data_IF_908408665108
#
_entry.id   IF_908408665108
#
_cell.length_a   1.000
_cell.length_b   1.000
_cell.length_c   1.000
_cell.angle_alpha   90.00
_cell.angle_beta   90.00
_cell.angle_gamma   90.00
#
_symmetry.space_group_name_H-M   'P 1'
#
loop_
_entity.id
_entity.type
_entity.pdbx_description
1 polymer ?
#
# COMPACT_ATOMS: atom_id res chain seq x y z
N UNK A 1 -7.27 0.05 -16.01
CA UNK A 1 -6.44 -0.08 -15.45
C UNK A 1 -7.13 1.60 -14.60
N UNK A 2 -6.82 1.95 -13.03
CA UNK A 2 -6.47 3.33 -12.82
C UNK A 2 -5.34 3.31 -12.39
N UNK A 3 -5.51 5.12 -12.58
CA UNK A 3 -3.89 6.12 -11.99
C UNK A 3 -4.74 7.17 -10.94
N UNK A 4 -3.78 7.85 -9.82
CA UNK A 4 -3.52 8.59 -9.38
C UNK A 4 -2.49 9.79 -9.44
N UNK A 5 -2.81 10.76 -9.50
CA UNK A 5 -1.59 12.40 -9.12
C UNK A 5 -1.83 12.71 -8.23
N UNK A 6 -0.54 13.37 -7.91
CA UNK A 6 -0.55 14.68 -6.68
C UNK A 6 -0.92 15.94 -7.54
N UNK A 7 -1.19 15.51 -8.74
CA UNK A 7 -1.97 17.08 -9.48
C UNK A 7 -3.48 16.80 -9.38
N UNK A 8 -4.07 16.00 -8.12
CA UNK A 8 -5.22 16.27 -7.94
C UNK A 8 -6.31 14.89 -8.92
N UNK A 9 -5.91 14.82 -9.96
CA UNK A 9 -6.31 13.56 -11.18
C UNK A 9 -6.63 11.98 -10.76
N UNK A 10 -7.63 11.52 -10.77
CA UNK A 10 -7.82 10.12 -11.16
C UNK A 10 -8.20 9.63 -12.68
N UNK A 11 -7.38 8.93 -13.06
CA UNK A 11 -7.31 8.35 -14.44
C UNK A 11 -7.69 7.18 -15.06
N UNK A 12 -8.71 6.63 -15.95
CA UNK A 12 -8.96 5.33 -16.30
C UNK A 12 -8.51 5.07 -17.19
N UNK A 13 -7.68 3.82 -17.74
CA UNK A 13 -6.90 3.82 -18.35
C UNK A 13 -7.81 2.37 -19.43
N UNK A 14 -8.82 2.41 -20.54
CA UNK A 14 -9.08 1.29 -21.05
C UNK A 14 -7.84 0.75 -22.09
N UNK A 15 -7.58 -0.35 -22.40
CA UNK A 15 -6.32 -0.95 -22.68
C UNK A 15 -7.28 -1.43 -24.25
N UNK A 16 -8.28 -1.50 -24.48
CA UNK A 16 -8.56 -1.97 -25.53
C UNK A 16 -9.31 -0.75 -26.62
N UNK A 17 -9.54 0.66 -25.75
CA UNK A 17 -10.15 1.23 -26.43
C UNK A 17 -9.59 2.14 -26.50
N UNK A 18 -7.76 2.10 -25.78
CA UNK A 18 -6.34 3.12 -26.28
C UNK A 18 -6.89 4.48 -25.72
N UNK A 19 -7.30 4.60 -24.32
CA UNK A 19 -8.27 6.01 -23.49
C UNK A 19 -7.25 6.09 -22.89
N UNK A 20 -7.36 7.32 -22.44
CA UNK A 20 -6.94 7.39 -21.18
C UNK A 20 -8.00 9.04 -20.33
N UNK A 21 -8.95 8.56 -19.57
CA UNK A 21 -10.52 9.68 -19.51
C UNK A 21 -10.42 9.84 -18.25
N UNK A 22 -9.98 11.10 -17.69
CA UNK A 22 -9.69 12.00 -15.96
C UNK A 22 -11.70 11.58 -15.68
N UNK A 23 -11.53 10.88 -14.93
CA UNK A 23 -12.79 10.73 -13.94
C UNK A 23 -13.33 11.23 -12.79
N UNK A 24 -12.37 11.60 -12.20
CA UNK A 24 -12.31 12.45 -11.33
C UNK A 24 -11.09 13.72 -10.58
N UNK A 25 -11.35 14.74 -10.43
CA UNK A 25 -10.39 16.02 -10.40
C UNK A 25 -10.58 16.69 -9.44
N UNK A 26 -9.50 16.73 -8.48
CA UNK A 26 -9.51 17.76 -7.45
C UNK A 26 -8.18 19.17 -7.20
N UNK A 27 -8.31 19.90 -6.70
CA UNK A 27 -6.87 20.83 -6.64
C UNK A 27 -6.03 19.95 -5.32
N UNK A 28 -6.49 19.24 -4.45
CA UNK A 28 -5.98 18.44 -3.71
C UNK A 28 -5.17 17.25 -4.24
N UNK A 29 -3.88 17.28 -3.71
CA UNK A 29 -3.18 16.01 -4.08
C UNK A 29 -3.73 14.80 -3.70
N UNK A 30 -3.47 13.48 -4.53
CA UNK A 30 -4.44 12.15 -4.30
C UNK A 30 -2.78 11.51 -4.00
N UNK A 31 -2.77 10.76 -2.76
CA UNK A 31 -1.75 10.26 -2.46
C UNK A 31 -1.98 8.25 -2.54
N UNK A 32 -3.03 7.90 -2.48
CA UNK A 32 -3.39 6.43 -2.69
C UNK A 32 -4.33 6.06 -3.31
N UNK A 33 -4.76 4.83 -3.23
CA UNK A 33 -5.87 4.70 -4.74
C UNK A 33 -5.90 2.98 -4.29
N UNK A 34 -7.42 2.51 -3.89
CA UNK A 34 -7.21 1.46 -4.20
C UNK A 34 -8.98 0.77 -4.78
N UNK A 35 -9.40 -0.08 -4.76
CA UNK A 35 -10.97 -0.49 -5.30
C UNK A 35 -11.39 -1.72 -4.31
N UNK A 36 -11.97 -2.13 -4.02
CA UNK A 36 -12.77 -3.26 -3.20
C UNK A 36 -12.97 -4.64 -4.29
N UNK A 37 -12.75 -5.55 -4.22
CA UNK A 37 -12.39 -6.59 -5.05
C UNK A 37 -14.25 -6.30 -5.95
N UNK A 38 -15.48 -6.47 -5.29
CA UNK A 38 -16.51 -6.71 -5.58
C UNK A 38 -17.57 -5.29 -6.02
N UNK A 39 -16.71 -4.38 -5.84
CA UNK A 39 -17.35 -2.77 -5.65
C UNK A 39 -16.51 -1.93 -7.02
N UNK A 40 -17.88 -1.51 -7.71
CA UNK A 40 -17.06 -0.45 -8.64
C UNK A 40 -17.30 0.67 -8.48
N UNK A 41 -16.88 0.90 -6.88
CA UNK A 41 -16.39 2.57 -6.70
C UNK A 41 -14.50 1.92 -6.06
N UNK A 42 -14.44 3.41 -6.33
CA UNK A 42 -12.72 4.25 -6.33
C UNK A 42 -12.85 4.65 -4.86
N UNK A 43 -12.17 3.95 -4.07
CA UNK A 43 -11.34 4.57 -3.32
C UNK A 43 -9.48 5.35 -2.97
N UNK A 44 -9.73 6.69 -2.33
CA UNK A 44 -9.21 6.88 -2.95
C UNK A 44 -7.80 8.10 -1.34
N UNK A 45 -7.25 8.57 -0.88
CA UNK A 45 -6.98 9.05 -0.02
C UNK A 45 -6.34 10.47 -0.57
N UNK A 46 -7.09 11.65 -0.05
CA UNK A 46 -6.69 13.05 -0.70
C UNK A 46 -6.51 13.90 0.01
N UNK A 47 -5.21 15.28 -0.05
CA UNK A 47 -4.97 16.46 1.08
C UNK A 47 -4.52 15.50 1.85
N UNK A 48 -5.21 15.88 3.32
CA UNK A 48 -4.71 16.47 4.62
C UNK A 48 -5.71 15.01 5.36
N UNK A 49 -5.35 13.73 4.71
CA UNK A 49 -6.13 12.99 5.79
C UNK A 49 -7.67 12.25 5.25
N UNK A 50 -8.08 12.96 4.28
CA UNK A 50 -9.46 12.86 3.73
C UNK A 50 -8.97 11.37 2.81
N UNK A 51 -10.91 10.70 2.92
CA UNK A 51 -10.68 9.30 2.45
C UNK A 51 -12.06 9.64 1.66
N UNK A 52 -11.87 9.31 0.08
CA UNK A 52 -13.05 9.72 -0.45
C UNK A 52 -13.18 8.18 -1.12
N UNK A 53 -14.76 8.41 -1.46
CA UNK A 53 -15.15 7.36 -2.20
C UNK A 53 -15.89 7.75 -3.34
N UNK A 54 -14.90 7.33 -4.29
CA UNK A 54 -16.21 7.48 -5.92
C UNK A 54 -16.73 6.40 -6.61
N UNK A 55 -18.22 6.31 -6.64
CA UNK A 55 -18.96 5.83 -7.07
C UNK A 55 -19.02 5.50 -8.84
N UNK A 56 -18.34 4.75 -9.51
CA UNK A 56 -18.28 4.90 -10.97
C UNK A 56 -19.33 4.43 -11.82
N UNK A 57 -20.52 3.93 -11.36
CA UNK A 57 -21.41 3.80 -11.93
C UNK A 57 -22.45 5.02 -12.03
N UNK A 58 -22.07 5.58 -10.99
CA UNK A 58 -23.30 7.10 -10.59
C UNK A 58 -22.20 8.14 -10.86
N UNK A 59 -21.40 8.04 -11.25
CA UNK A 59 -19.84 8.91 -11.90
C UNK A 59 -19.91 10.35 -10.46
N UNK A 60 -19.49 9.94 -9.50
CA UNK A 60 -20.03 10.76 -8.10
C UNK A 60 -19.36 10.37 -7.15
N UNK A 61 -18.69 11.31 -6.27
CA UNK A 61 -18.56 11.07 -5.03
C UNK A 61 -19.30 10.08 -4.19
N UNK A 62 -19.30 9.27 -3.63
CA UNK A 62 -20.45 8.61 -2.62
C UNK A 62 -20.22 8.51 -1.05
N UNK A 63 -18.95 9.00 -0.46
CA UNK A 63 -18.49 9.34 0.52
C UNK A 63 -17.10 10.11 0.39
N UNK A 64 -16.69 11.21 1.67
CA UNK A 64 -15.43 11.78 2.03
C UNK A 64 -15.82 12.32 3.46
N UNK A 65 -14.78 11.55 4.07
CA UNK A 65 -14.01 11.45 5.75
C UNK A 65 -13.33 11.89 5.81
N UNK A 66 -12.64 12.50 6.76
CA UNK A 66 -11.60 12.66 7.51
C UNK A 66 -11.00 11.78 8.55
N UNK A 67 -10.24 10.85 8.01
CA UNK A 67 -10.10 9.49 8.89
C UNK A 67 -8.13 10.00 9.60
N UNK A 68 -7.50 10.76 9.31
CA UNK A 68 -6.57 11.00 9.64
C UNK A 68 -6.16 12.30 9.46
N UNK A 69 -5.11 13.04 10.31
CA UNK A 69 -4.55 13.72 10.48
C UNK A 69 -3.98 14.70 9.63
N UNK A 70 -2.88 13.57 8.68
CA UNK A 70 -2.15 14.39 7.67
C UNK A 70 -2.44 13.24 6.27
N UNK A 71 -1.98 12.67 5.14
CA UNK A 71 -2.43 12.18 4.15
C UNK A 71 -2.36 10.69 4.44
N UNK A 72 -3.14 10.41 3.61
CA UNK A 72 -3.26 8.74 3.63
C UNK A 72 -2.56 8.06 2.41
N UNK A 73 -1.45 7.63 3.38
CA UNK A 73 -0.07 6.86 1.83
C UNK A 73 -0.40 5.26 1.87
N UNK A 74 -1.43 5.05 2.27
CA UNK A 74 -2.35 3.13 2.07
C UNK A 74 -3.89 3.09 1.96
N UNK A 75 -4.32 2.65 1.42
CA UNK A 75 -5.54 2.37 1.62
C UNK A 75 -5.57 0.25 1.24
N UNK A 76 -6.21 -0.34 1.89
CA UNK A 76 -6.59 -1.28 1.63
C UNK A 76 -7.96 -2.53 2.45
N UNK A 77 -8.17 -3.15 1.68
CA UNK A 77 -9.25 -3.81 1.89
C UNK A 77 -9.03 -5.60 2.50
N UNK A 78 -9.42 -6.12 3.90
CA UNK A 78 -9.15 -7.23 3.99
C UNK A 78 -10.17 -8.31 2.91
N UNK A 79 -9.10 -9.27 2.15
CA UNK A 79 -9.72 -9.92 1.45
C UNK A 79 -10.74 -11.27 2.47
N UNK A 80 -10.45 -11.56 3.46
CA UNK A 80 -11.27 -12.18 3.80
C UNK A 80 -12.20 -11.53 4.84
N UNK A 81 -12.44 -10.59 5.12
CA UNK A 81 -13.71 -9.66 5.57
C UNK A 81 -13.46 -8.42 5.07
N UNK A 82 -14.35 -8.50 3.61
CA UNK A 82 -14.89 -6.90 3.03
C UNK A 82 -15.17 -5.89 3.53
N UNK A 83 -15.64 -6.13 4.50
CA UNK A 83 -15.95 -4.64 5.93
C UNK A 83 -14.92 -4.66 6.61
N UNK A 84 -13.56 -4.63 6.40
CA UNK A 84 -12.54 -4.23 6.94
C UNK A 84 -11.88 -3.42 6.25
N UNK A 85 -10.99 -2.46 6.64
CA UNK A 85 -10.21 -1.55 5.91
C UNK A 85 -9.45 -1.25 6.61
N UNK A 86 -7.90 -1.37 5.77
CA UNK A 86 -7.07 -0.39 6.81
C UNK A 86 -6.28 0.47 6.28
N UNK A 87 -6.27 1.86 6.38
CA UNK A 87 -5.53 2.85 6.22
C UNK A 87 -4.31 3.20 6.75
N UNK A 88 -3.13 3.66 6.31
CA UNK A 88 -2.14 4.45 6.99
C UNK A 88 -1.96 5.79 6.69
N UNK A 89 -1.55 6.55 7.67
CA UNK A 89 -0.85 7.79 7.42
C UNK A 89 0.58 8.60 7.60
N UNK A 90 0.95 9.65 6.98
CA UNK A 90 1.73 9.95 7.74
C UNK A 90 1.72 10.91 9.47
N UNK A 91 0.74 10.79 9.64
CA UNK A 91 0.42 10.86 10.98
C UNK A 91 1.27 10.32 11.82
N UNK A 92 1.69 8.81 11.65
CA UNK A 92 1.90 7.93 12.23
C UNK A 92 1.45 6.62 12.61
N UNK A 93 0.33 6.83 12.30
CA UNK A 93 -0.76 5.67 12.72
C UNK A 93 -1.59 5.01 11.73
N UNK A 94 -1.62 3.67 12.03
CA UNK A 94 -2.20 2.48 11.08
C UNK A 94 -3.83 2.30 11.92
N UNK A 95 -4.72 2.54 11.51
CA UNK A 95 -5.82 2.68 11.59
C UNK A 95 -7.36 1.31 10.60
N UNK A 96 -7.64 0.46 11.61
CA UNK A 96 -8.35 -0.54 11.12
C UNK A 96 -9.94 -0.04 10.87
N UNK A 97 -10.48 -0.12 10.02
CA UNK A 97 -12.10 0.60 9.90
C UNK A 97 -12.90 -0.65 9.69
N UNK A 98 -14.30 -0.08 10.18
CA UNK A 98 -15.58 -1.15 10.02
C UNK A 98 -16.93 -0.61 8.97
N UNK A 99 -16.81 -0.76 7.93
CA UNK A 99 -17.48 -0.31 6.99
C UNK A 99 -18.57 -0.85 6.84
N UNK A 100 -19.44 -1.78 7.83
CA UNK A 100 -20.67 -2.36 8.01
C UNK A 100 -21.76 -1.01 7.92
N UNK A 101 -21.54 0.09 8.58
CA UNK A 101 -22.67 1.02 8.98
C UNK A 101 -22.90 2.32 8.27
N UNK A 102 -24.28 1.39 7.63
CA UNK A 102 -25.06 1.94 6.41
C UNK A 102 -24.99 3.88 6.65
N UNK A 103 -25.34 4.13 8.07
CA UNK A 103 -25.93 5.00 8.47
C UNK A 103 -24.83 6.08 9.20
N UNK A 104 -23.46 5.96 9.41
CA UNK A 104 -22.61 6.71 9.79
C UNK A 104 -22.39 7.76 9.28
N UNK A 105 -22.14 8.93 9.67
CA UNK A 105 -21.35 10.17 9.01
C UNK A 105 -19.63 9.87 8.82
N UNK A 106 -19.23 8.52 9.42
CA UNK A 106 -17.77 8.13 9.26
C UNK A 106 -17.96 6.92 9.73
N UNK A 107 -16.73 5.99 9.28
CA UNK A 107 -16.79 4.42 9.37
C UNK A 107 -16.11 4.65 10.36
N UNK A 108 -16.46 3.07 11.72
CA UNK A 108 -15.98 3.08 13.38
C UNK A 108 -14.49 2.27 13.08
N UNK A 109 -13.72 3.37 13.65
CA UNK A 109 -12.45 2.81 14.00
C UNK A 109 -12.77 1.52 14.87
N UNK A 110 -12.14 0.30 14.71
CA UNK A 110 -11.88 -1.16 15.33
C UNK A 110 -10.34 -1.10 15.82
N UNK A 111 -9.83 -0.43 15.77
CA UNK A 111 -8.02 -0.70 16.32
C UNK A 111 -7.38 0.28 15.62
N UNK A 112 -6.41 0.69 16.30
CA UNK A 112 -5.70 1.84 15.98
C UNK A 112 -3.64 1.10 16.56
N UNK A 113 -3.08 1.09 15.60
CA UNK A 113 -1.76 1.13 15.96
C UNK A 113 -0.92 2.13 15.81
N UNK A 114 -0.26 2.72 16.84
CA UNK A 114 0.80 4.08 16.76
C UNK A 114 1.86 3.59 16.47
N UNK A 115 2.84 4.06 15.44
CA UNK A 115 4.10 4.16 15.22
C UNK A 115 4.72 5.10 15.84
N UNK A 116 6.06 5.27 15.71
CA UNK A 116 6.93 6.97 16.00
C UNK A 116 7.16 7.56 15.08
N UNK A 117 7.09 7.22 14.04
CA UNK A 117 7.07 7.64 12.47
C UNK A 117 5.96 7.71 11.38
N UNK A 118 6.05 8.43 10.47
CA UNK A 118 5.21 8.13 9.27
C UNK A 118 5.08 6.42 9.03
N UNK A 119 4.22 5.89 8.72
CA UNK A 119 3.84 4.80 8.18
C UNK A 119 3.17 5.03 6.46
N UNK A 120 4.38 4.54 6.02
CA UNK A 120 4.25 4.64 4.58
C UNK A 120 3.56 3.13 3.48
N UNK A 121 2.68 2.38 4.57
CA UNK A 121 2.15 0.93 3.87
C UNK A 121 1.61 0.31 5.17
N UNK A 122 0.56 -0.32 4.90
CA UNK A 122 -0.09 -1.14 5.79
C UNK A 122 -1.39 -1.91 4.55
N UNK A 123 -0.99 -2.97 4.82
CA UNK A 123 -1.91 -4.16 3.65
C UNK A 123 -1.90 -5.67 4.20
N UNK A 124 -3.15 -5.79 3.88
CA UNK A 124 -3.76 -6.75 4.50
C UNK A 124 -2.62 -8.26 3.46
N UNK A 125 -2.57 -9.71 4.26
CA UNK A 125 -1.66 -10.67 3.90
C UNK A 125 -2.80 -11.17 2.66
N UNK A 126 -2.72 -12.01 1.78
CA UNK A 126 -3.81 -12.70 0.74
C UNK A 126 -4.91 -13.32 1.44
N UNK A 127 -4.83 -14.08 2.37
CA UNK A 127 -6.03 -14.94 3.54
C UNK A 127 -6.45 -13.96 4.25
N UNK A 128 -5.86 -12.72 4.72
CA UNK A 128 -6.85 -11.57 5.34
C UNK A 128 -6.76 -11.84 6.39
N UNK A 129 -5.62 -12.47 7.22
CA UNK A 129 -5.38 -12.94 8.76
C UNK A 129 -4.40 -11.83 8.93
N UNK A 130 -3.44 -11.55 8.56
CA UNK A 130 -2.55 -10.57 8.99
C UNK A 130 -2.33 -9.32 8.33
N UNK A 131 -1.77 -8.24 8.75
CA UNK A 131 -1.64 -6.69 8.15
C UNK A 131 -0.20 -7.17 8.25
N UNK A 132 0.71 -6.10 7.29
CA UNK A 132 2.19 -6.26 7.27
C UNK A 132 1.81 -4.52 7.28
N UNK A 133 3.06 -3.41 7.95
CA UNK A 133 2.83 -2.22 7.91
C UNK A 133 4.33 -1.89 8.12
N UNK A 134 5.25 -0.73 6.98
CA UNK A 134 6.11 -0.36 7.16
C UNK A 134 5.89 1.02 7.31
N UNK A 135 7.19 1.85 8.13
CA UNK A 135 7.64 2.73 8.74
C UNK A 135 8.55 3.35 8.19
N UNK A 136 8.63 4.62 8.33
CA UNK A 136 9.89 5.68 7.94
C UNK A 136 11.17 5.20 8.30
N UNK A 137 11.61 4.73 9.55
CA UNK A 137 12.65 4.17 10.65
C UNK A 137 12.92 2.56 9.71
N UNK A 138 12.65 2.37 8.26
CA UNK A 138 12.48 1.07 7.81
C UNK A 138 12.01 -0.11 9.22
N UNK A 139 11.10 0.41 9.88
CA UNK A 139 10.74 -1.25 10.48
C UNK A 139 9.53 -1.88 9.25
N UNK A 140 9.17 -3.01 9.96
CA UNK A 140 8.51 -3.78 9.08
C UNK A 140 7.63 -4.31 10.59
N UNK A 141 6.16 -4.27 10.44
CA UNK A 141 5.51 -4.60 11.69
C UNK A 141 4.13 -5.85 10.74
N UNK A 142 4.45 -7.00 11.52
CA UNK A 142 3.59 -7.90 10.96
C UNK A 142 2.42 -8.31 12.40
N UNK A 143 1.06 -7.75 12.11
CA UNK A 143 -0.34 -8.00 12.92
C UNK A 143 -0.63 -9.20 12.57
N UNK A 144 -0.88 -10.05 13.72
CA UNK A 144 -1.93 -11.52 13.25
C UNK A 144 -2.26 -11.34 14.92
N UNK A 145 -3.95 -11.17 14.74
CA UNK A 145 -4.99 -10.91 15.90
C UNK A 145 -4.02 -9.67 16.93
N UNK A 146 -3.59 -9.82 18.29
CA UNK A 146 -2.75 -9.74 19.33
C UNK A 146 -1.42 -9.77 19.30
N UNK A 147 -0.99 -10.52 18.19
CA UNK A 147 0.25 -10.51 18.26
C UNK A 147 1.24 -9.54 16.90
N UNK A 148 2.39 -9.34 17.55
CA UNK A 148 2.65 -8.34 16.67
C UNK A 148 4.54 -8.87 16.67
N UNK A 149 4.81 -9.07 15.74
CA UNK A 149 6.48 -9.01 15.08
C UNK A 149 6.96 -7.95 14.49
N UNK A 150 7.75 -7.49 14.87
CA UNK A 150 8.42 -6.15 14.85
C UNK A 150 9.88 -6.46 14.37
N UNK A 151 10.36 -6.15 12.55
CA UNK A 151 11.59 -6.63 12.24
C UNK A 151 12.12 -5.42 11.61
N UNK A 152 13.45 -5.46 11.99
CA UNK A 152 14.27 -4.38 11.21
C UNK A 152 14.88 -4.42 9.92
N UNK A 153 13.82 -3.72 8.80
CA UNK A 153 14.08 -3.33 7.40
C UNK A 153 16.02 -3.40 6.99
N UNK A 154 15.88 -3.65 6.11
CA UNK A 154 17.22 -3.68 5.21
C UNK A 154 18.04 -2.44 5.28
N UNK A 155 18.99 -1.97 5.73
CA UNK A 155 19.88 -1.01 5.79
C UNK A 155 19.57 0.08 5.98
N UNK A 156 20.15 0.81 6.94
CA UNK A 156 20.18 2.20 7.25
C UNK A 156 21.71 2.75 6.71
N UNK A 157 21.68 3.14 5.69
CA UNK A 157 22.60 3.89 5.15
C UNK A 157 21.73 5.88 5.40
N UNK A 158 21.79 6.38 6.00
CA UNK A 158 21.47 7.45 6.37
C UNK A 158 22.39 8.51 5.58
N UNK A 159 24.29 8.08 5.31
CA UNK A 159 24.95 8.99 4.80
C UNK A 159 24.55 9.48 3.29
N UNK A 160 23.13 8.66 2.68
CA UNK A 160 22.60 9.51 1.72
C UNK A 160 21.71 10.59 1.44
N UNK A 161 21.68 11.15 2.57
CA UNK A 161 20.86 12.44 2.70
C UNK A 161 19.18 11.77 2.20
N UNK A 162 18.88 10.65 1.51
CA UNK A 162 17.80 10.50 0.79
C UNK A 162 16.87 10.15 1.80
N UNK A 163 15.26 10.76 1.88
CA UNK A 163 14.50 10.32 2.85
C UNK A 163 14.28 9.43 1.86
N UNK A 164 13.81 8.25 1.74
CA UNK A 164 13.00 7.58 0.97
C UNK A 164 12.06 7.18 0.72
N UNK A 165 11.30 8.04 -0.08
CA UNK A 165 9.64 8.69 0.49
C UNK A 165 8.82 7.28 0.19
N UNK A 166 8.81 6.26 -0.41
CA UNK A 166 8.04 5.27 -0.54
C UNK A 166 8.75 3.62 -0.47
N UNK A 167 8.97 3.09 0.44
CA UNK A 167 9.05 1.75 0.79
C UNK A 167 7.93 1.03 0.93
N UNK A 168 7.40 0.74 -0.15
CA UNK A 168 5.94 -0.34 -0.10
C UNK A 168 6.51 -1.67 -0.04
N UNK A 169 5.69 -2.17 0.77
CA UNK A 169 5.80 -3.85 1.23
C UNK A 169 4.81 -4.54 0.24
N UNK A 170 5.61 -5.49 -0.59
CA UNK A 170 3.93 -6.45 -0.84
C UNK A 170 3.96 -7.84 0.00
N UNK A 171 2.71 -8.62 0.07
CA UNK A 171 3.02 -9.85 0.53
C UNK A 171 2.82 -10.92 -0.96
N UNK A 172 3.59 -12.07 -0.63
CA UNK A 172 3.95 -12.76 -1.16
C UNK A 172 2.45 -13.62 -1.52
N UNK A 173 2.48 -14.92 -1.68
CA UNK A 173 1.55 -15.60 -2.15
C UNK A 173 0.46 -16.69 -1.03
N UNK A 174 1.01 -16.87 0.10
CA UNK A 174 0.38 -17.45 1.45
C UNK A 174 0.79 -16.93 2.29
N UNK A 175 0.44 -15.53 3.01
CA UNK A 175 1.05 -15.30 3.96
C UNK A 175 2.38 -15.40 4.75
N UNK A 176 3.34 -15.96 4.16
CA UNK A 176 4.63 -16.11 4.48
C UNK A 176 5.76 -15.18 4.53
N UNK A 177 5.68 -15.00 3.36
CA UNK A 177 6.29 -13.52 2.86
C UNK A 177 6.02 -11.95 2.46
N UNK A 178 6.87 -11.36 3.19
CA UNK A 178 6.76 -10.11 2.60
C UNK A 178 7.99 -9.63 1.51
N UNK A 179 7.65 -8.73 0.30
CA UNK A 179 9.10 -8.29 -0.38
C UNK A 179 9.15 -6.54 -0.07
N UNK A 180 9.90 -6.21 0.26
CA UNK A 180 10.11 -4.69 1.03
C UNK A 180 11.63 -4.44 -0.17
N UNK A 181 11.17 -2.93 -0.42
CA UNK A 181 12.46 -2.10 -0.76
C UNK A 181 13.48 -1.55 0.06
N UNK A 182 14.59 -1.94 -0.37
CA UNK A 182 15.45 -1.11 0.57
C UNK A 182 16.02 -0.40 -0.49
N UNK A 183 16.63 0.74 0.33
CA UNK A 183 17.42 1.94 -0.09
C UNK A 183 18.65 1.28 -0.19
N UNK A 184 19.40 0.44 0.00
CA UNK A 184 21.13 0.09 -0.34
C UNK A 184 20.70 -0.57 -2.09
N UNK A 185 19.79 -0.17 -2.82
CA UNK A 185 19.54 -0.80 -4.10
C UNK A 185 19.24 -2.56 -3.86
N UNK A 186 18.50 -3.03 -3.30
CA UNK A 186 18.31 -4.14 -3.06
C UNK A 186 17.09 -4.53 -2.24
N UNK A 187 16.61 -5.54 -2.47
CA UNK A 187 15.13 -5.63 -2.04
C UNK A 187 15.45 -6.94 -0.49
N UNK A 188 14.52 -6.91 0.42
CA UNK A 188 14.54 -7.51 0.95
C UNK A 188 13.22 -8.59 0.90
N UNK A 189 13.77 -9.62 1.16
CA UNK A 189 12.46 -10.99 1.84
C UNK A 189 11.91 -11.13 3.19
N UNK A 190 11.22 -10.88 3.66
CA UNK A 190 10.97 -10.80 5.45
C UNK A 190 10.23 -12.43 5.34
N UNK A 191 10.48 -13.14 5.76
CA UNK A 191 9.82 -14.39 6.13
C UNK A 191 9.20 -14.49 7.45
N UNK A 192 7.83 -14.35 7.82
CA UNK A 192 7.09 -14.35 8.67
C UNK A 192 7.08 -15.08 9.33
N UNK A 193 7.04 -16.27 9.17
CA UNK A 193 7.29 -17.57 9.99
C UNK A 193 8.54 -17.98 11.05
N UNK A 194 9.69 -17.29 9.98
CA UNK A 194 11.07 -17.65 10.84
C UNK A 194 11.42 -16.02 11.16
N UNK A 195 10.35 -15.24 11.20
CA UNK A 195 11.19 -13.80 11.97
C UNK A 195 12.35 -13.26 10.99
N UNK A 196 13.12 -13.16 10.02
CA UNK A 196 13.71 -12.82 9.61
C UNK A 196 13.62 -12.31 7.83
N UNK A 197 14.75 -11.62 7.89
CA UNK A 197 14.97 -10.34 6.59
C UNK A 197 16.41 -10.93 6.02
N UNK A 198 16.05 -11.20 4.80
CA UNK A 198 17.36 -11.66 3.99
C UNK A 198 17.21 -10.78 2.94
N UNK A 199 19.19 -10.21 2.18
CA UNK A 199 18.75 -9.09 1.66
C UNK A 199 19.23 -9.82 0.27
N UNK A 200 18.47 -9.52 -0.95
CA UNK A 200 18.68 -10.03 -1.93
C UNK A 200 19.15 -8.65 -2.95
N UNK A 201 20.56 -8.80 -3.42
CA UNK A 201 21.09 -8.27 -4.43
C UNK A 201 21.02 -8.64 -5.81
N UNK A 202 20.80 -7.62 -6.86
CA UNK A 202 20.75 -8.41 -8.19
C UNK A 202 21.56 -7.20 -8.67
N UNK A 203 22.68 -7.68 -9.67
CA UNK A 203 23.53 -7.21 -10.41
C UNK A 203 22.75 -6.16 -11.03
N UNK A 204 21.37 -6.43 -11.40
CA UNK A 204 20.82 -5.38 -12.31
C UNK A 204 20.44 -4.31 -11.74
N UNK A 205 20.05 -4.57 -10.57
CA UNK A 205 19.23 -3.59 -9.23
C UNK A 205 20.10 -2.17 -9.24
N UNK A 206 20.42 -1.14 -10.19
CA UNK A 206 21.10 0.10 -10.02
C UNK A 206 20.50 0.96 -9.35
N UNK A 207 19.31 0.98 -8.91
CA UNK A 207 18.41 2.03 -8.34
C UNK A 207 17.38 1.08 -7.11
N UNK A 208 16.74 1.93 -6.54
CA UNK A 208 15.72 2.11 -5.15
C UNK A 208 14.80 1.62 -6.06
N UNK A 209 14.73 -0.01 -5.46
CA UNK A 209 13.24 -0.52 -5.76
C UNK A 209 12.00 0.21 -4.86
N UNK A 210 11.20 0.69 -6.00
CA UNK A 210 9.57 1.69 -5.62
C UNK A 210 8.37 0.97 -5.60
N UNK A 211 8.03 0.05 -6.04
CA UNK A 211 6.59 -0.60 -6.54
C UNK A 211 7.44 -2.36 -6.76
N UNK A 212 6.83 -3.03 -6.00
CA UNK A 212 6.65 -4.40 -6.15
C UNK A 212 5.56 -4.90 -7.02
N UNK A 213 4.65 -6.06 -7.60
CA UNK A 213 3.74 -6.42 -7.84
C UNK A 213 4.07 -7.93 -7.58
N UNK A 214 3.36 -8.78 -7.34
CA UNK A 214 3.68 -10.34 -7.76
C UNK A 214 2.41 -11.09 -8.46
N UNK A 215 2.93 -12.27 -9.54
CA UNK A 215 1.77 -12.37 -10.86
C UNK A 215 0.50 -13.05 -9.77
N UNK A 216 -0.43 -12.49 -10.08
CA UNK A 216 -1.42 -13.34 -9.19
C UNK A 216 -1.52 -14.90 -9.58
N UNK A 217 -1.42 -15.63 -10.83
CA UNK A 217 -1.49 -16.95 -10.84
C UNK A 217 -0.61 -17.80 -11.23
N UNK A 218 1.11 -17.42 -11.03
CA UNK A 218 2.06 -17.99 -11.44
C UNK A 218 3.28 -17.65 -10.23
N UNK A 219 2.74 -18.12 -9.33
CA UNK A 219 3.77 -18.11 -7.85
C UNK A 219 4.96 -18.17 -8.18
N UNK A 220 6.19 -17.46 -7.12
CA UNK A 220 7.64 -16.96 -7.84
C UNK A 220 7.85 -16.09 -8.99
N UNK A 221 6.56 -15.57 -9.54
CA UNK A 221 7.31 -14.30 -10.39
C UNK A 221 6.90 -13.22 -10.08
N UNK A 222 7.71 -12.24 -9.97
CA UNK A 222 7.60 -10.52 -9.01
C UNK A 222 8.09 -9.93 -10.47
N UNK A 223 7.67 -9.25 -10.20
CA UNK A 223 8.15 -7.63 -11.06
C UNK A 223 8.37 -6.32 -9.77
N UNK A 224 9.77 -5.52 -10.25
CA UNK A 224 9.71 -4.40 -9.50
C UNK A 224 10.18 -3.16 -10.34
N UNK A 225 9.54 -1.88 -9.89
CA UNK A 225 9.24 -0.92 -10.72
C UNK A 225 10.83 -0.05 -9.81
N UNK A 226 11.72 0.68 -10.41
CA UNK A 226 12.99 1.44 -9.79
C UNK A 226 12.99 2.96 -9.95
N UNK A 227 13.86 3.58 -9.26
CA UNK A 227 13.68 5.01 -9.12
C UNK A 227 14.21 5.45 -10.55
N UNK A 228 14.54 4.69 -10.95
CA UNK A 228 15.26 5.09 -12.64
C UNK A 228 14.89 4.52 -13.61
N UNK A 229 13.26 4.10 -13.55
CA UNK A 229 12.23 3.71 -14.79
C UNK A 229 12.29 2.42 -15.11
N UNK A 230 13.47 1.79 -14.50
CA UNK A 230 13.84 0.13 -14.55
C UNK A 230 12.75 -0.81 -14.36
N UNK A 231 12.17 -1.88 -14.60
CA UNK A 231 11.40 -2.75 -14.62
C UNK A 231 12.30 -4.14 -14.41
N UNK A 232 12.32 -4.85 -13.36
CA UNK A 232 13.11 -5.94 -13.08
C UNK A 232 11.69 -7.06 -13.00
N UNK A 233 12.01 -8.41 -14.10
CA UNK A 233 11.19 -8.96 -13.69
C UNK A 233 11.92 -10.75 -13.41
N UNK A 234 11.59 -11.11 -12.07
CA UNK A 234 12.37 -12.41 -11.77
C UNK A 234 11.08 -13.40 -11.78
N UNK A 235 11.43 -14.72 -12.63
CA UNK A 235 10.14 -15.58 -12.99
C UNK A 235 10.71 -17.11 -12.53
N UNK A 236 10.06 -17.95 -11.54
CA UNK A 236 10.32 -19.35 -11.33
C UNK A 236 10.22 -19.76 -12.87
N UNK A 237 11.37 -20.85 -13.26
CA UNK A 237 11.04 -20.92 -14.59
C UNK A 237 10.57 -22.77 -14.10
#
# INVERSE_FOLDING_TARGET
MLTSSYDGFIRLMDVREESFNVIYSSDDSIFSLAQQPLNTSVYFGEGEGYFMGWDQRAGKVSCSYKLHDERIDSIDFNTKNTNVMATCSADGTVCLWDLRRINAREPRKLKVHQHDNPVRSAYFSPSGNCLATTSGEYSVRVYNDDNVVEMPALGNDNQLGTWVSNIRAIWGWDDSYLFVGSSIKAYGIVSVPQKTITAIHSPQMNAIPRQFATHPYRHGNLACATGRGQVILWTSE
#
